data_IF_081770886539
#
_entry.id   IF_081770886539
#
_cell.length_a   1.000
_cell.length_b   1.000
_cell.length_c   1.000
_cell.angle_alpha   90.00
_cell.angle_beta   90.00
_cell.angle_gamma   90.00
#
_symmetry.space_group_name_H-M   'P 1'
#
loop_
_entity.id
_entity.type
_entity.pdbx_description
1 polymer ?
#
# COMPACT_ATOMS: atom_id res chain seq x y z
N UNK A 1 -43.23 86.66 29.13
CA UNK A 1 -43.74 85.56 28.44
C UNK A 1 -44.21 85.44 26.75
N UNK A 2 -43.59 84.56 26.34
CA UNK A 2 -43.30 84.17 25.17
C UNK A 2 -45.32 83.81 25.01
N UNK A 3 -44.93 84.99 23.43
CA UNK A 3 -47.29 84.65 23.41
C UNK A 3 -47.22 83.37 23.02
N UNK A 4 -48.71 82.72 22.66
CA UNK A 4 -48.56 81.17 22.76
C UNK A 4 -48.72 81.34 21.06
N UNK A 5 -49.20 81.61 20.50
CA UNK A 5 -48.48 81.55 18.81
C UNK A 5 -46.85 81.67 18.75
N UNK A 6 -45.91 81.91 19.15
CA UNK A 6 -44.80 82.04 18.87
C UNK A 6 -44.47 80.36 19.59
N UNK A 7 -44.65 79.82 20.51
CA UNK A 7 -44.41 78.48 21.45
C UNK A 7 -45.18 77.61 20.36
N UNK A 8 -46.08 78.04 19.57
CA UNK A 8 -46.95 76.94 18.75
C UNK A 8 -46.23 76.82 17.79
N UNK A 9 -45.56 77.78 16.70
CA UNK A 9 -44.71 77.78 15.60
C UNK A 9 -43.24 77.09 15.99
N UNK A 10 -42.62 77.43 17.27
CA UNK A 10 -41.12 76.25 17.75
C UNK A 10 -41.70 75.08 17.12
N UNK A 11 -42.59 74.62 18.29
CA UNK A 11 -43.24 73.06 18.21
C UNK A 11 -43.54 72.17 17.18
N UNK A 12 -44.04 73.47 16.23
CA UNK A 12 -44.11 72.78 14.55
C UNK A 12 -42.84 72.47 13.70
N UNK A 13 -41.77 73.69 14.00
CA UNK A 13 -40.29 73.59 13.34
C UNK A 13 -39.51 72.83 14.00
N UNK A 14 -39.80 72.15 15.28
CA UNK A 14 -39.47 71.26 16.08
C UNK A 14 -39.86 69.83 15.95
N UNK A 15 -40.77 69.77 15.51
CA UNK A 15 -41.84 68.24 14.76
C UNK A 15 -41.16 68.10 13.43
N UNK A 16 -41.64 69.41 12.46
CA UNK A 16 -40.50 69.19 11.23
C UNK A 16 -39.17 68.81 11.24
N UNK A 17 -38.38 69.47 11.73
CA UNK A 17 -37.38 69.12 11.82
C UNK A 17 -36.84 67.15 12.68
N UNK A 18 -37.26 67.04 13.44
CA UNK A 18 -37.45 65.57 14.33
C UNK A 18 -38.29 64.74 12.97
N UNK A 19 -39.43 65.19 12.26
CA UNK A 19 -39.76 64.35 11.25
C UNK A 19 -38.65 63.94 9.77
N UNK A 20 -37.91 64.97 9.64
CA UNK A 20 -36.83 64.64 8.40
C UNK A 20 -35.95 64.33 8.90
N UNK A 21 -35.19 64.36 10.57
CA UNK A 21 -34.11 63.23 10.84
C UNK A 21 -34.70 61.86 10.71
N UNK A 22 -36.03 61.64 11.60
CA UNK A 22 -36.09 60.61 11.24
C UNK A 22 -36.49 59.80 10.06
N UNK A 23 -36.77 60.27 8.56
CA UNK A 23 -36.90 60.17 7.44
C UNK A 23 -35.66 59.99 6.89
N UNK A 24 -34.84 60.48 7.59
CA UNK A 24 -33.03 60.34 7.06
C UNK A 24 -32.36 59.41 7.21
N UNK A 25 -32.45 59.25 9.13
CA UNK A 25 -32.49 57.91 9.51
C UNK A 25 -32.88 56.72 9.06
N UNK A 26 -34.49 56.37 8.80
CA UNK A 26 -34.78 55.25 8.10
C UNK A 26 -34.30 55.41 6.75
N UNK A 27 -33.75 55.84 6.00
CA UNK A 27 -33.42 56.17 4.72
C UNK A 27 -32.19 55.44 4.83
N UNK A 28 -30.83 55.70 5.73
CA UNK A 28 -29.84 55.40 6.18
C UNK A 28 -30.12 53.98 6.84
N UNK A 29 -30.76 53.36 7.80
CA UNK A 29 -30.96 51.90 7.66
C UNK A 29 -31.37 50.99 6.78
N UNK A 30 -32.45 52.06 5.84
CA UNK A 30 -32.81 50.97 4.71
C UNK A 30 -31.50 50.68 3.73
N UNK A 31 -30.99 51.55 3.21
CA UNK A 31 -29.58 51.18 2.54
C UNK A 31 -28.55 50.68 2.98
N UNK A 32 -28.49 50.31 4.61
CA UNK A 32 -27.68 49.88 5.37
C UNK A 32 -28.18 48.39 5.29
N UNK A 33 -29.06 48.00 5.22
CA UNK A 33 -30.03 46.73 5.20
C UNK A 33 -30.04 45.87 4.39
N UNK A 34 -29.84 46.73 3.02
CA UNK A 34 -29.76 46.26 1.64
C UNK A 34 -28.37 45.73 0.90
N UNK A 35 -27.61 46.84 1.46
CA UNK A 35 -26.47 46.74 1.32
C UNK A 35 -25.83 45.38 1.98
N UNK A 36 -26.24 45.22 3.25
CA UNK A 36 -25.91 43.92 4.25
C UNK A 36 -26.52 42.66 3.56
N UNK A 37 -27.89 42.66 3.09
CA UNK A 37 -28.33 41.66 2.13
C UNK A 37 -27.30 41.66 1.35
N UNK A 38 -27.19 42.13 0.43
CA UNK A 38 -26.62 42.02 -0.97
C UNK A 38 -25.03 41.22 -0.51
N UNK A 39 -23.97 41.54 0.81
CA UNK A 39 -23.29 41.23 0.81
C UNK A 39 -23.47 39.51 1.37
N UNK A 40 -24.50 39.21 2.87
CA UNK A 40 -24.49 38.29 2.54
C UNK A 40 -25.17 37.22 1.81
N UNK A 41 -26.08 37.58 0.14
CA UNK A 41 -26.15 37.18 -0.84
C UNK A 41 -25.20 36.38 -1.58
N UNK A 42 -23.82 37.31 -1.79
CA UNK A 42 -23.04 36.92 -2.35
C UNK A 42 -21.94 36.06 -1.51
N UNK A 43 -21.80 36.32 -0.24
CA UNK A 43 -20.96 35.24 0.62
C UNK A 43 -21.42 34.22 0.49
N UNK A 44 -22.69 33.61 0.51
CA UNK A 44 -23.42 33.09 0.69
C UNK A 44 -23.37 31.70 -0.69
N UNK A 45 -23.56 32.67 -2.51
CA UNK A 45 -23.26 32.00 -3.14
C UNK A 45 -21.65 31.47 -3.64
N UNK A 46 -20.44 31.96 -3.05
CA UNK A 46 -19.77 31.91 -3.17
C UNK A 46 -19.13 30.54 -2.05
N UNK A 47 -19.54 30.74 -0.81
CA UNK A 47 -20.08 29.33 -0.48
C UNK A 47 -20.35 28.77 -1.09
N UNK A 48 -21.61 28.50 -1.22
CA UNK A 48 -22.32 27.21 -2.28
C UNK A 48 -21.26 26.92 -3.72
N UNK A 49 -20.35 27.52 -4.49
CA UNK A 49 -19.81 27.38 -5.17
C UNK A 49 -18.67 26.58 -4.66
N UNK A 50 -17.90 27.01 -3.18
CA UNK A 50 -17.03 26.43 -2.87
C UNK A 50 -17.21 24.90 -2.41
N UNK A 51 -18.65 24.48 -1.64
CA UNK A 51 -19.02 23.23 -1.81
C UNK A 51 -19.20 22.46 -2.74
N UNK A 52 -19.82 22.72 -4.19
CA UNK A 52 -20.20 22.27 -5.30
C UNK A 52 -18.86 21.75 -5.93
N UNK A 53 -17.25 22.73 -5.85
CA UNK A 53 -16.17 22.10 -6.27
C UNK A 53 -15.79 21.22 -5.22
N UNK A 54 -15.49 21.35 -4.03
CA UNK A 54 -15.18 20.42 -2.92
C UNK A 54 -15.72 19.10 -2.87
N UNK A 55 -17.40 19.11 -3.32
CA UNK A 55 -17.97 17.72 -3.46
C UNK A 55 -17.44 17.38 -5.26
N UNK A 56 -17.33 17.88 -5.60
CA UNK A 56 -16.73 17.31 -7.30
C UNK A 56 -15.73 16.81 -7.00
N UNK A 57 -14.38 17.04 -6.25
CA UNK A 57 -13.39 16.60 -6.15
C UNK A 57 -13.18 15.54 -5.38
N UNK A 58 -14.23 15.39 -3.79
CA UNK A 58 -14.64 14.20 -3.41
C UNK A 58 -15.16 12.92 -4.17
N UNK A 59 -16.22 13.37 -5.02
CA UNK A 59 -16.59 12.59 -6.35
C UNK A 59 -16.02 11.91 -7.05
N UNK A 60 -14.55 12.47 -7.33
CA UNK A 60 -13.74 11.97 -8.46
C UNK A 60 -12.26 11.59 -7.46
N UNK A 61 -12.16 10.98 -6.50
CA UNK A 61 -11.16 10.94 -5.11
C UNK A 61 -12.08 9.30 -4.76
N UNK A 62 -13.47 9.25 -4.75
CA UNK A 62 -14.10 8.44 -4.45
C UNK A 62 -13.82 7.08 -5.50
N UNK A 63 -14.38 8.07 -6.86
CA UNK A 63 -14.05 7.07 -8.19
C UNK A 63 -12.78 6.35 -7.85
N UNK A 64 -11.55 7.25 -7.62
CA UNK A 64 -9.87 6.62 -8.01
C UNK A 64 -9.72 5.64 -7.46
N UNK A 65 -10.48 6.06 -5.97
CA UNK A 65 -10.50 4.59 -5.26
C UNK A 65 -11.02 3.39 -5.36
N UNK A 66 -12.20 3.42 -5.66
CA UNK A 66 -12.95 2.51 -6.07
C UNK A 66 -12.27 1.62 -7.13
N UNK A 67 -11.48 2.45 -8.12
CA UNK A 67 -10.98 1.68 -9.56
C UNK A 67 -9.65 1.17 -8.96
N UNK A 68 -9.08 1.65 -7.82
CA UNK A 68 -8.23 0.64 -7.22
C UNK A 68 -8.02 -0.27 -6.52
N UNK A 69 -9.68 -0.42 -5.67
CA UNK A 69 -9.87 -1.41 -5.25
C UNK A 69 -10.52 -2.58 -6.35
N UNK A 70 -11.10 -2.30 -7.52
CA UNK A 70 -11.23 -3.55 -8.25
C UNK A 70 -9.93 -3.84 -8.69
N UNK A 71 -8.72 -2.95 -9.03
CA UNK A 71 -7.05 -3.33 -9.35
C UNK A 71 -6.76 -4.38 -8.63
N UNK A 72 -6.63 -3.75 -7.44
CA UNK A 72 -6.33 -4.79 -5.78
C UNK A 72 -6.78 -6.03 -5.86
N UNK A 73 -8.24 -6.13 -5.83
CA UNK A 73 -9.10 -7.72 -6.31
C UNK A 73 -8.45 -8.41 -7.20
N UNK A 74 -8.67 -7.87 -8.82
CA UNK A 74 -8.18 -8.52 -9.49
C UNK A 74 -6.79 -9.00 -9.76
N UNK A 75 -5.72 -8.30 -8.83
CA UNK A 75 -4.77 -8.41 -8.98
C UNK A 75 -4.61 -10.08 -7.79
N UNK A 76 -4.98 -10.22 -7.04
CA UNK A 76 -5.03 -10.89 -6.07
C UNK A 76 -5.90 -11.81 -6.51
N UNK A 77 -6.56 -11.63 -7.33
CA UNK A 77 -7.10 -13.50 -7.38
C UNK A 77 -6.33 -13.88 -8.84
N UNK A 78 -5.78 -13.49 -9.73
CA UNK A 78 -4.71 -13.61 -10.57
C UNK A 78 -3.63 -14.16 -9.89
N UNK A 79 -3.40 -13.48 -8.31
CA UNK A 79 -2.23 -14.48 -7.30
C UNK A 79 -2.72 -15.80 -6.21
N UNK A 80 -3.94 -15.72 -6.27
CA UNK A 80 -4.73 -17.49 -6.29
C UNK A 80 -4.79 -18.08 -7.38
N UNK A 81 -4.96 -17.52 -8.69
CA UNK A 81 -4.67 -17.89 -9.77
C UNK A 81 -3.31 -18.95 -9.85
N UNK A 82 -2.83 -17.92 -9.77
CA UNK A 82 -0.88 -18.55 -10.39
C UNK A 82 -0.89 -19.57 -9.03
N UNK A 83 -0.88 -19.13 -7.34
CA UNK A 83 -0.86 -20.40 -6.67
C UNK A 83 -1.42 -21.74 -6.73
N UNK A 84 -2.76 -22.10 -6.93
CA UNK A 84 -3.23 -23.20 -7.26
C UNK A 84 -3.82 -23.12 -6.03
N UNK A 85 -3.17 -24.37 -5.31
CA UNK A 85 -4.46 -25.22 -4.00
C UNK A 85 -3.68 -24.25 -3.04
N UNK A 86 -2.62 -23.95 -2.79
CA UNK A 86 -1.91 -22.87 -1.74
C UNK A 86 -2.49 -21.56 -2.05
N UNK A 87 -2.86 -20.77 -3.25
CA UNK A 87 -3.29 -19.72 -3.38
C UNK A 87 -5.28 -19.94 -3.14
N UNK A 88 -6.07 -21.16 -3.09
CA UNK A 88 -7.24 -21.02 -2.41
C UNK A 88 -6.73 -20.68 -0.66
N UNK A 89 -5.78 -20.77 0.08
CA UNK A 89 -5.55 -20.85 1.75
C UNK A 89 -5.47 -18.95 2.15
N UNK A 90 -5.32 -18.48 0.87
CA UNK A 90 -4.58 -16.75 1.04
C UNK A 90 -6.06 -15.80 1.18
N UNK A 91 -7.47 -16.49 1.55
CA UNK A 91 -8.55 -15.66 1.56
C UNK A 91 -8.94 -14.51 0.79
N UNK A 92 -9.57 -13.29 1.86
CA UNK A 92 -10.32 -12.12 1.15
C UNK A 92 -8.99 -11.24 0.61
N UNK A 93 -9.18 -10.37 -0.39
CA UNK A 93 -8.39 -9.70 -0.34
C UNK A 93 -8.17 -8.45 0.72
N UNK A 94 -5.93 -8.58 1.82
CA UNK A 94 -6.38 -7.67 2.48
C UNK A 94 -7.17 -6.25 2.58
N UNK A 95 -7.71 -6.08 3.76
CA UNK A 95 -8.26 -4.71 4.14
C UNK A 95 -7.02 -3.57 4.07
N UNK A 96 -6.91 -2.31 3.31
CA UNK A 96 -5.62 -1.51 3.76
C UNK A 96 -5.97 -1.17 4.89
N UNK A 97 -4.89 -0.92 5.91
CA UNK A 97 -4.70 -0.50 7.23
C UNK A 97 -4.72 1.18 7.31
N UNK A 98 -5.43 1.62 8.52
CA UNK A 98 -5.18 3.19 8.29
C UNK A 98 -3.82 3.39 8.26
N UNK A 99 -2.94 4.31 7.56
CA UNK A 99 -1.60 4.41 7.92
C UNK A 99 -1.19 6.09 8.46
N UNK A 100 -0.70 6.33 9.29
CA UNK A 100 -0.65 7.75 9.42
C UNK A 100 0.71 7.90 8.86
N UNK A 101 0.88 7.43 7.71
CA UNK A 101 2.48 7.93 7.24
C UNK A 101 1.61 9.09 6.14
N UNK A 102 2.78 10.16 6.56
CA UNK A 102 1.92 11.80 5.79
C UNK A 102 3.02 11.23 3.90
N UNK A 103 3.35 10.70 3.87
CA UNK A 103 4.16 10.47 2.19
C UNK A 103 3.21 8.94 1.53
N UNK A 104 2.17 9.05 0.67
CA UNK A 104 1.81 7.88 -0.20
C UNK A 104 2.69 7.65 -1.32
N UNK A 105 3.36 8.17 -1.75
CA UNK A 105 4.27 8.10 -2.64
C UNK A 105 5.38 7.92 -2.36
N UNK A 106 6.02 7.72 -1.28
CA UNK A 106 7.04 7.19 -0.45
C UNK A 106 6.90 5.15 -0.24
N UNK A 107 5.62 5.08 0.22
CA UNK A 107 4.72 4.17 0.14
C UNK A 107 4.74 2.90 -0.91
N UNK A 108 4.12 4.44 -1.82
CA UNK A 108 3.91 3.08 -3.32
C UNK A 108 5.01 3.02 -3.71
N UNK A 109 6.44 3.83 -3.88
CA UNK A 109 8.01 3.37 -4.24
C UNK A 109 8.40 2.62 -3.30
N UNK A 110 8.33 3.00 -2.27
CA UNK A 110 8.85 0.87 -1.52
C UNK A 110 8.56 -0.46 -2.16
N UNK A 111 6.83 -0.16 -2.06
CA UNK A 111 5.81 -1.35 -2.73
C UNK A 111 6.36 -1.64 -3.67
N UNK A 112 6.66 -0.73 -4.71
CA UNK A 112 6.92 -0.97 -6.37
C UNK A 112 8.64 -1.14 -6.46
N UNK A 113 9.34 -0.58 -5.56
CA UNK A 113 10.83 -1.52 -5.22
C UNK A 113 11.02 -2.91 -5.02
N UNK A 114 9.81 -3.19 -3.94
CA UNK A 114 9.68 -4.73 -3.76
C UNK A 114 9.16 -5.67 -4.43
N UNK A 115 8.11 -5.26 -5.34
CA UNK A 115 8.19 -6.08 -6.24
C UNK A 115 8.65 -5.82 -7.76
N UNK A 116 9.80 -5.10 -8.13
CA UNK A 116 10.18 -5.13 -8.73
C UNK A 116 11.88 -5.95 -8.75
N UNK A 117 12.09 -5.96 -7.41
CA UNK A 117 12.79 -6.65 -6.71
C UNK A 117 12.87 -8.46 -6.88
N UNK A 118 11.36 -8.76 -6.33
CA UNK A 118 10.58 -10.12 -6.84
C UNK A 118 10.51 -10.30 -8.36
N UNK A 119 10.37 -9.30 -9.57
CA UNK A 119 10.11 -9.37 -10.71
C UNK A 119 11.70 -9.94 -11.10
N UNK A 120 12.44 -9.66 -10.64
CA UNK A 120 14.09 -9.84 -11.29
C UNK A 120 14.87 -11.23 -11.37
N UNK A 121 13.61 -11.17 -10.22
CA UNK A 121 13.89 -13.43 -9.97
C UNK A 121 15.55 -13.69 -9.31
N UNK A 122 15.85 -13.19 -8.06
CA UNK A 122 16.74 -12.98 -7.01
C UNK A 122 17.93 -12.86 -8.01
N UNK A 123 19.20 -11.85 -6.84
CA UNK A 123 20.32 -11.74 -7.77
C UNK A 123 21.33 -13.36 -7.75
N UNK A 124 21.80 -13.16 -9.26
CA UNK A 124 22.78 -14.58 -9.06
C UNK A 124 23.33 -15.06 -8.45
N UNK A 125 23.28 -16.30 -7.13
CA UNK A 125 23.70 -16.75 -6.31
C UNK A 125 26.01 -15.99 -6.08
N UNK A 126 26.14 -15.24 -4.70
CA UNK A 126 27.41 -15.34 -4.90
C UNK A 126 28.13 -16.33 -5.01
N UNK A 127 29.46 -16.16 -6.01
CA UNK A 127 29.94 -17.01 -6.41
C UNK A 127 30.48 -18.58 -5.36
N UNK A 128 30.89 -17.73 -3.91
CA UNK A 128 31.51 -18.35 -2.59
C UNK A 128 29.91 -19.34 -2.20
N UNK A 129 28.62 -19.26 -2.67
CA UNK A 129 27.93 -19.72 -2.50
C UNK A 129 27.98 -21.23 -3.08
N UNK A 130 28.19 -21.72 -4.24
CA UNK A 130 27.98 -22.65 -4.98
C UNK A 130 29.35 -23.98 -4.00
N UNK A 131 30.55 -23.68 -3.87
CA UNK A 131 30.94 -24.48 -3.10
C UNK A 131 30.51 -24.78 -1.97
N UNK A 132 29.79 -23.95 -1.62
CA UNK A 132 29.12 -24.49 -0.35
C UNK A 132 28.15 -25.28 -0.31
N UNK A 133 27.22 -25.43 -1.66
CA UNK A 133 26.38 -26.21 -1.89
C UNK A 133 26.63 -27.54 -2.29
N UNK A 134 28.18 -27.51 -3.37
CA UNK A 134 28.58 -28.58 -3.30
C UNK A 134 29.21 -29.83 -1.75
N UNK A 135 29.55 -28.86 -0.52
CA UNK A 135 29.65 -29.37 0.34
C UNK A 135 28.41 -29.89 1.11
N UNK A 136 27.78 -29.45 1.34
CA UNK A 136 26.62 -29.68 2.26
C UNK A 136 25.48 -30.66 0.92
N UNK A 137 25.62 -31.03 -0.57
CA UNK A 137 25.08 -31.98 -1.17
C UNK A 137 26.07 -33.37 -0.52
N UNK A 138 27.74 -33.06 -0.50
CA UNK A 138 28.27 -33.86 0.01
C UNK A 138 28.24 -34.77 1.29
N UNK A 139 28.05 -33.60 2.29
CA UNK A 139 27.46 -34.01 3.98
C UNK A 139 26.66 -34.83 3.68
N UNK A 140 25.57 -34.27 2.94
CA UNK A 140 24.24 -35.34 3.06
C UNK A 140 24.37 -36.15 2.61
N UNK A 141 24.90 -36.78 1.51
CA UNK A 141 25.08 -37.72 0.89
C UNK A 141 26.22 -38.72 1.70
N UNK A 142 27.04 -38.32 2.44
CA UNK A 142 27.98 -39.12 3.23
C UNK A 142 27.37 -39.73 4.53
N UNK A 143 26.52 -38.35 4.94
CA UNK A 143 25.17 -39.12 6.14
C UNK A 143 24.72 -40.35 5.53
N UNK A 144 23.82 -40.06 4.87
CA UNK A 144 22.62 -41.48 4.40
C UNK A 144 23.51 -42.59 3.82
N UNK A 145 24.61 -41.97 2.98
CA UNK A 145 25.44 -43.47 2.62
C UNK A 145 25.63 -44.69 3.90
N UNK A 146 26.46 -43.96 4.95
CA UNK A 146 27.06 -44.61 5.98
C UNK A 146 25.40 -45.19 6.85
N UNK A 147 24.44 -44.37 6.95
CA UNK A 147 23.23 -44.87 7.61
C UNK A 147 22.28 -45.71 6.65
N UNK A 148 22.79 -45.67 5.08
CA UNK A 148 22.23 -46.76 4.21
C UNK A 148 22.88 -47.87 4.20
N UNK A 149 24.29 -48.17 5.10
CA UNK A 149 25.06 -49.23 5.34
C UNK A 149 24.41 -50.47 5.87
N UNK A 150 23.78 -49.59 7.44
CA UNK A 150 23.11 -50.20 7.97
C UNK A 150 21.88 -51.09 8.02
N UNK A 151 21.25 -49.90 7.17
CA UNK A 151 19.79 -50.03 7.07
C UNK A 151 19.46 -51.23 5.49
N UNK A 152 20.57 -50.77 4.68
CA UNK A 152 20.31 -52.00 3.87
C UNK A 152 20.24 -51.13 1.89
N UNK A 153 20.56 -51.63 0.92
CA UNK A 153 20.87 -51.48 -0.15
C UNK A 153 19.95 -49.80 -0.89
N UNK A 154 18.37 -50.44 -0.54
CA UNK A 154 17.47 -49.23 -0.75
C UNK A 154 17.61 -48.04 -0.59
N UNK A 155 18.19 -47.19 0.68
CA UNK A 155 18.87 -46.05 1.44
C UNK A 155 19.81 -45.34 0.13
N UNK A 156 20.89 -46.50 -0.26
CA UNK A 156 21.83 -45.96 -1.24
C UNK A 156 21.63 -45.22 -2.38
N UNK A 157 19.83 -45.70 -2.88
CA UNK A 157 19.30 -44.70 -4.29
C UNK A 157 18.89 -43.58 -3.89
N UNK A 158 18.64 -43.19 -2.83
CA UNK A 158 18.14 -41.74 -2.19
C UNK A 158 19.04 -40.95 -1.46
N UNK A 159 20.30 -41.30 -1.53
CA UNK A 159 21.27 -40.74 -1.21
C UNK A 159 21.97 -39.58 -1.60
N UNK A 160 21.83 -39.33 -3.15
CA UNK A 160 22.24 -38.36 -3.72
C UNK A 160 21.11 -37.43 -3.70
N UNK A 161 19.77 -37.34 -3.36
CA UNK A 161 18.26 -36.73 -3.79
C UNK A 161 18.10 -36.34 -2.26
N UNK A 162 18.27 -36.91 -1.65
CA UNK A 162 18.19 -36.36 0.04
C UNK A 162 18.69 -35.04 0.33
N UNK A 163 19.73 -34.41 -0.06
CA UNK A 163 20.44 -33.29 -0.38
C UNK A 163 19.68 -31.98 -0.91
N UNK A 164 18.47 -32.53 -1.92
CA UNK A 164 17.55 -31.16 -2.43
C UNK A 164 16.54 -30.26 -1.36
N UNK A 165 15.82 -31.37 -0.55
CA UNK A 165 14.88 -30.89 0.62
C UNK A 165 15.98 -29.86 1.71
N UNK A 166 16.66 -30.38 1.88
CA UNK A 166 17.40 -29.51 2.76
C UNK A 166 18.37 -28.09 2.11
N UNK A 167 18.94 -28.49 1.17
CA UNK A 167 19.31 -27.38 0.69
C UNK A 167 18.62 -26.26 -0.42
N UNK A 168 17.61 -26.82 -0.42
CA UNK A 168 16.40 -26.05 -0.87
C UNK A 168 16.04 -25.27 0.29
N UNK A 169 15.07 -25.94 1.35
CA UNK A 169 15.18 -25.29 2.75
C UNK A 169 15.84 -24.22 3.25
N UNK A 170 17.23 -24.30 3.42
CA UNK A 170 18.62 -23.27 3.19
C UNK A 170 18.33 -22.00 2.32
N UNK A 171 18.32 -22.30 1.41
CA UNK A 171 18.51 -21.61 0.22
C UNK A 171 16.96 -20.55 0.26
N UNK A 172 15.71 -21.27 0.24
CA UNK A 172 14.41 -20.61 0.53
C UNK A 172 14.39 -19.65 1.42
N UNK A 173 15.56 -20.42 2.44
CA UNK A 173 15.34 -19.45 4.06
C UNK A 173 15.87 -18.49 4.50
N UNK A 174 17.40 -18.20 3.66
CA UNK A 174 18.59 -17.57 3.62
C UNK A 174 18.81 -16.46 2.85
N UNK A 175 18.14 -16.91 1.08
CA UNK A 175 18.54 -15.77 0.32
C UNK A 175 16.95 -15.57 -0.73
N UNK A 176 15.81 -16.06 -0.57
CA UNK A 176 14.76 -16.14 -1.50
C UNK A 176 14.41 -15.95 -3.09
N UNK A 177 15.75 -16.79 -2.79
CA UNK A 177 16.34 -17.15 -4.45
C UNK A 177 15.83 -18.36 -4.90
N UNK A 178 15.00 -18.54 -5.91
CA UNK A 178 15.17 -19.74 -6.51
C UNK A 178 16.45 -20.38 -6.91
N UNK A 179 16.67 -21.63 -6.81
CA UNK A 179 17.56 -22.38 -7.07
C UNK A 179 18.28 -22.74 -8.45
N UNK A 180 18.93 -21.86 -8.94
CA UNK A 180 19.19 -21.75 -10.82
C UNK A 180 19.23 -23.55 -11.45
N UNK A 181 19.18 -24.06 -12.37
CA UNK A 181 19.05 -25.81 -12.54
C UNK A 181 20.49 -25.99 -12.47
N UNK A 182 21.33 -24.97 -12.88
CA UNK A 182 22.89 -25.38 -12.87
C UNK A 182 23.15 -25.63 -11.31
N UNK A 183 22.89 -24.74 -10.51
CA UNK A 183 22.97 -25.42 -8.84
C UNK A 183 22.25 -26.97 -8.33
N UNK A 184 21.23 -27.04 -9.06
CA UNK A 184 20.78 -28.31 -9.06
C UNK A 184 21.91 -29.72 -9.66
N UNK A 185 22.35 -28.99 -10.77
CA UNK A 185 23.23 -30.56 -11.28
C UNK A 185 24.57 -30.37 -10.59
N UNK A 186 24.99 -29.44 -9.97
CA UNK A 186 26.36 -29.29 -9.41
C UNK A 186 26.15 -30.09 -8.03
N UNK A 187 24.83 -30.33 -7.30
CA UNK A 187 24.20 -30.79 -6.21
C UNK A 187 24.54 -32.66 -6.37
N UNK A 188 23.86 -32.85 -7.98
CA UNK A 188 23.79 -34.07 -8.33
C UNK A 188 25.08 -34.53 -8.56
N UNK A 189 25.78 -33.83 -8.89
CA UNK A 189 27.09 -34.44 -9.54
C UNK A 189 27.98 -34.81 -8.17
N UNK A 190 27.77 -33.41 -7.12
CA UNK A 190 28.59 -34.08 -5.96
C UNK A 190 27.70 -34.95 -5.07
N UNK A 191 26.69 -35.35 -4.66
CA UNK A 191 26.05 -36.83 -4.41
C UNK A 191 26.54 -37.97 -5.15
N UNK A 192 26.71 -37.82 -6.45
CA UNK A 192 27.21 -39.15 -7.04
C UNK A 192 28.40 -38.93 -6.80
N UNK A 193 29.66 -38.59 -6.69
CA UNK A 193 30.79 -38.07 -6.50
C UNK A 193 30.90 -39.04 -4.88
N UNK A 194 30.58 -38.11 -4.17
CA UNK A 194 30.37 -38.89 -2.70
C UNK A 194 30.28 -40.47 -2.81
N UNK A 195 28.84 -40.61 -3.32
CA UNK A 195 28.21 -41.79 -3.18
C UNK A 195 29.27 -43.26 -4.10
N UNK A 196 30.40 -42.71 -5.05
CA UNK A 196 31.04 -43.54 -5.82
C UNK A 196 32.51 -43.35 -4.97
N UNK A 197 32.69 -42.28 -4.17
CA UNK A 197 33.59 -43.07 -3.60
C UNK A 197 33.60 -43.55 -2.11
N UNK A 198 32.16 -43.85 -1.64
CA UNK A 198 32.15 -44.39 -0.47
C UNK A 198 32.28 -45.88 -1.18
N UNK A 199 31.57 -46.22 -2.28
CA UNK A 199 31.45 -47.48 -3.14
C UNK A 199 32.86 -48.12 -2.83
N UNK A 200 34.20 -47.24 -3.79
CA UNK A 200 35.66 -47.47 -3.50
C UNK A 200 35.81 -47.87 -2.25
N UNK A 201 35.48 -47.30 -1.30
CA UNK A 201 36.25 -47.41 -0.67
C UNK A 201 35.65 -48.37 0.52
N UNK A 202 35.12 -48.59 0.59
CA UNK A 202 33.93 -49.99 1.04
C UNK A 202 34.16 -51.27 0.51
N UNK A 203 34.56 -51.22 -1.09
CA UNK A 203 34.50 -52.69 -1.79
C UNK A 203 35.62 -52.18 -2.05
#
# INVERSE_FOLDING_TARGET
MTSPATRYRELVADLVAASRRHVAANATAQESYADASAAVEHDLAAAEDAVAVASGEVTLAQRTVAQTDLAAAGVWEDLKRVRGRRGRRLGPVPTPAPTTAEDPLALLGSASARVERARRGGEPLPPFVLPALFGTGAAAACVIAFLGTFIGWPLLLIAPLAGLPVARRWVDHRYAARLDPGAIGLLVIGGMLATAAIWVALG
#
